data_IF_609202969564
#
_entry.id   IF_609202969564
#
_cell.length_a   1.000
_cell.length_b   1.000
_cell.length_c   1.000
_cell.angle_alpha   90.00
_cell.angle_beta   90.00
_cell.angle_gamma   90.00
#
_symmetry.space_group_name_H-M   'P 1'
#
loop_
_entity.id
_entity.type
_entity.pdbx_description
1 polymer ?
#
# COMPACT_ATOMS: atom_id res chain seq x y z
N UNK A 1 30.12 86.00 8.45
CA UNK A 1 30.87 84.84 9.38
C UNK A 1 31.60 85.32 10.08
N UNK A 2 30.78 85.12 11.32
CA UNK A 2 31.33 85.15 12.56
C UNK A 2 32.37 84.58 13.09
N UNK A 3 33.51 85.01 13.30
CA UNK A 3 34.81 84.01 13.73
C UNK A 3 34.90 83.41 14.93
N UNK A 4 34.38 82.21 14.65
CA UNK A 4 34.23 81.33 16.07
C UNK A 4 35.20 81.53 16.98
N UNK A 5 35.86 81.86 18.36
CA UNK A 5 36.71 82.20 18.75
C UNK A 5 37.62 81.04 18.78
N UNK A 6 38.94 80.83 18.64
CA UNK A 6 39.78 79.62 18.69
C UNK A 6 39.60 78.91 20.20
N UNK A 7 39.37 77.66 19.86
CA UNK A 7 38.95 77.12 21.36
C UNK A 7 40.63 77.15 22.01
N UNK A 8 40.71 77.66 23.12
CA UNK A 8 41.86 77.54 24.25
C UNK A 8 42.41 75.85 24.53
N UNK A 9 43.63 75.72 24.56
CA UNK A 9 44.21 74.40 25.03
C UNK A 9 43.37 73.57 26.03
N UNK A 10 42.84 74.82 27.16
CA UNK A 10 42.27 74.42 27.98
C UNK A 10 41.02 74.01 28.19
N UNK A 11 40.36 74.83 27.68
CA UNK A 11 38.46 74.60 27.00
C UNK A 11 39.08 72.99 26.64
N UNK A 12 39.36 72.99 25.47
CA UNK A 12 39.59 71.39 24.33
C UNK A 12 39.85 70.44 25.71
N UNK A 13 41.15 70.56 27.28
CA UNK A 13 41.04 69.84 28.22
C UNK A 13 39.75 69.24 28.95
N UNK A 14 38.86 70.05 28.99
CA UNK A 14 38.07 70.32 30.17
C UNK A 14 37.26 69.28 28.96
N UNK A 15 36.61 69.70 27.84
CA UNK A 15 35.43 69.09 27.22
C UNK A 15 35.90 67.71 27.08
N UNK A 16 37.30 67.54 27.11
CA UNK A 16 37.97 66.13 26.31
C UNK A 16 37.54 65.25 27.56
N UNK A 17 38.26 65.95 28.90
CA UNK A 17 37.94 64.76 29.98
C UNK A 17 36.29 64.43 30.68
N UNK A 18 35.35 65.66 29.99
CA UNK A 18 34.05 65.28 30.28
C UNK A 18 33.83 63.77 29.27
N UNK A 19 33.81 63.95 28.14
CA UNK A 19 33.44 62.83 27.14
C UNK A 19 34.60 61.74 27.33
N UNK A 20 35.62 61.77 27.57
CA UNK A 20 36.52 60.60 28.01
C UNK A 20 36.75 60.60 29.80
N UNK A 21 36.12 60.43 30.45
CA UNK A 21 36.27 60.13 31.32
C UNK A 21 37.38 58.91 32.27
N UNK A 22 37.08 58.03 31.88
CA UNK A 22 38.37 57.05 32.00
C UNK A 22 40.04 57.21 31.44
N UNK A 23 39.86 58.54 30.01
CA UNK A 23 41.47 58.99 29.85
C UNK A 23 41.42 60.22 29.42
N UNK A 24 41.50 60.89 31.05
CA UNK A 24 41.67 62.58 31.20
C UNK A 24 42.62 62.50 30.51
N UNK A 25 43.37 63.83 30.17
CA UNK A 25 44.35 64.63 29.30
C UNK A 25 44.76 66.02 29.93
N UNK A 26 45.77 66.44 30.14
CA UNK A 26 46.41 67.58 30.88
C UNK A 26 47.22 67.87 29.99
N UNK A 27 47.89 69.32 29.85
CA UNK A 27 48.77 69.90 29.25
C UNK A 27 49.89 69.00 29.10
N UNK A 28 50.44 68.77 29.68
CA UNK A 28 51.77 68.08 29.86
C UNK A 28 51.74 66.64 29.19
N UNK A 29 50.22 65.66 29.23
CA UNK A 29 50.59 65.15 28.41
C UNK A 29 50.24 64.87 26.63
N UNK A 30 49.80 66.45 26.00
CA UNK A 30 50.26 66.64 25.02
C UNK A 30 51.27 66.57 24.34
N UNK A 31 52.44 67.02 25.27
CA UNK A 31 53.50 66.42 24.81
C UNK A 31 54.11 64.69 24.63
N UNK A 32 53.36 63.99 25.16
CA UNK A 32 54.50 62.62 25.58
C UNK A 32 53.32 61.90 24.25
N UNK A 33 54.49 61.54 23.60
CA UNK A 33 53.53 60.63 22.04
C UNK A 33 52.54 59.21 22.65
N UNK A 34 52.74 58.62 23.08
CA UNK A 34 52.19 57.55 24.25
C UNK A 34 50.65 58.14 24.23
N UNK A 35 50.13 59.52 25.19
CA UNK A 35 49.62 59.76 25.07
C UNK A 35 48.65 60.77 24.41
N UNK A 36 49.18 60.79 23.37
CA UNK A 36 48.61 61.70 22.24
C UNK A 36 48.50 60.77 21.29
N UNK A 37 48.66 59.08 21.18
CA UNK A 37 48.20 58.40 20.53
C UNK A 37 47.02 57.43 20.83
N UNK A 38 47.59 57.30 22.32
CA UNK A 38 46.15 56.81 22.66
C UNK A 38 44.92 57.47 23.08
N UNK A 39 45.21 59.17 22.61
CA UNK A 39 44.20 59.89 22.63
C UNK A 39 43.21 60.00 21.25
N UNK A 40 44.31 59.64 20.19
CA UNK A 40 44.04 59.26 18.59
C UNK A 40 43.05 58.13 19.12
N UNK A 41 43.43 57.13 19.03
CA UNK A 41 42.33 55.82 19.46
C UNK A 41 41.30 55.87 19.97
N UNK A 42 41.07 56.69 20.89
CA UNK A 42 39.88 56.72 21.49
C UNK A 42 38.72 57.70 20.63
N UNK A 43 39.42 58.55 19.67
CA UNK A 43 38.59 59.06 18.99
C UNK A 43 38.25 58.22 17.92
N UNK A 44 39.23 57.15 17.39
CA UNK A 44 39.26 56.29 16.24
C UNK A 44 38.23 55.90 16.51
N UNK A 45 38.27 55.10 17.72
CA UNK A 45 37.16 53.87 18.08
C UNK A 45 35.63 54.28 18.21
N UNK A 46 35.21 56.19 18.38
CA UNK A 46 33.89 56.58 18.10
C UNK A 46 33.80 56.67 16.64
N UNK A 47 34.59 57.01 16.09
CA UNK A 47 34.42 56.77 14.36
C UNK A 47 34.32 56.09 14.00
N UNK A 48 34.03 54.92 14.39
CA UNK A 48 34.08 53.36 13.91
C UNK A 48 35.51 52.78 13.55
N UNK A 49 36.51 53.96 13.29
CA UNK A 49 37.72 53.07 12.19
C UNK A 49 38.08 52.01 13.78
N UNK A 50 38.61 50.69 12.85
CA UNK A 50 39.14 49.45 13.53
C UNK A 50 40.68 49.63 14.17
N UNK A 51 40.34 49.36 15.13
CA UNK A 51 42.33 49.54 16.17
C UNK A 51 43.01 48.96 15.40
N UNK A 52 42.31 47.13 14.84
CA UNK A 52 43.25 46.26 14.18
C UNK A 52 43.91 46.72 13.07
N UNK A 53 42.96 46.92 12.47
CA UNK A 53 43.56 48.18 11.03
C UNK A 53 44.96 49.00 11.13
N UNK A 54 45.03 49.63 12.90
CA UNK A 54 45.99 50.46 12.76
C UNK A 54 46.78 49.79 12.89
N UNK A 55 47.53 48.90 13.70
CA UNK A 55 47.96 47.60 14.04
C UNK A 55 48.82 46.99 12.79
N UNK A 56 47.90 46.35 12.32
CA UNK A 56 48.00 46.10 10.77
C UNK A 56 49.50 46.08 9.96
N UNK A 57 49.92 45.36 10.14
CA UNK A 57 51.49 45.20 8.79
C UNK A 57 50.76 45.43 7.46
N UNK A 58 51.20 46.15 6.37
CA UNK A 58 51.35 46.31 5.07
C UNK A 58 51.01 45.19 4.22
N UNK A 59 50.32 44.53 3.54
CA UNK A 59 50.27 43.21 2.83
C UNK A 59 51.57 42.35 2.56
N UNK A 60 51.67 41.41 2.85
CA UNK A 60 53.39 40.46 2.12
C UNK A 60 53.59 40.79 1.02
N UNK A 61 53.17 40.97 0.05
CA UNK A 61 53.42 41.72 -0.86
C UNK A 61 54.24 42.91 -1.11
N UNK A 62 54.17 43.79 -0.20
CA UNK A 62 54.70 44.54 0.15
C UNK A 62 55.88 44.99 1.28
N UNK A 63 56.31 44.03 1.65
CA UNK A 63 57.17 43.50 2.99
C UNK A 63 58.74 43.40 2.02
N UNK A 64 59.29 44.07 2.71
CA UNK A 64 60.74 44.13 2.35
C UNK A 64 61.81 43.45 3.12
N UNK A 65 62.95 42.87 3.06
CA UNK A 65 63.55 42.00 4.17
C UNK A 65 63.88 43.42 5.37
N UNK A 66 64.08 44.78 5.36
CA UNK A 66 63.75 45.25 6.33
C UNK A 66 62.82 45.77 7.11
N UNK A 67 61.89 45.48 7.33
CA UNK A 67 60.41 45.94 7.47
C UNK A 67 60.47 45.17 9.14
N UNK A 68 61.06 44.45 9.61
CA UNK A 68 60.95 43.91 11.08
C UNK A 68 61.45 44.90 11.57
N UNK A 69 63.03 45.74 11.24
CA UNK A 69 63.21 47.10 11.96
C UNK A 69 62.36 47.86 12.04
N UNK A 70 60.86 48.23 11.10
CA UNK A 70 60.03 49.48 11.68
C UNK A 70 58.96 49.50 12.07
N UNK A 71 58.61 47.74 12.82
CA UNK A 71 57.67 47.33 12.77
C UNK A 71 56.82 48.30 13.98
N UNK A 72 57.96 48.70 14.83
CA UNK A 72 57.22 49.64 15.93
C UNK A 72 56.82 51.04 15.23
N UNK A 73 56.77 51.38 14.24
CA UNK A 73 56.39 52.87 13.38
C UNK A 73 55.36 52.43 12.71
N UNK A 74 54.74 51.12 12.42
CA UNK A 74 53.36 50.58 12.37
C UNK A 74 52.19 51.53 12.41
N UNK A 75 52.06 51.97 13.75
CA UNK A 75 51.11 52.44 14.29
C UNK A 75 51.09 53.90 13.73
N UNK A 76 51.98 54.61 14.24
CA UNK A 76 52.59 56.02 14.00
C UNK A 76 52.09 56.18 12.41
N UNK A 77 52.64 55.46 11.37
CA UNK A 77 52.66 55.84 10.02
C UNK A 77 51.20 55.81 10.05
N UNK A 78 50.00 54.41 9.80
CA UNK A 78 49.16 54.21 10.13
C UNK A 78 48.32 55.24 10.33
N UNK A 79 48.16 55.89 11.82
CA UNK A 79 46.98 56.60 12.06
C UNK A 79 47.58 57.85 10.91
N UNK A 80 49.06 58.20 11.09
CA UNK A 80 49.10 59.64 10.28
C UNK A 80 48.17 59.49 8.89
N UNK A 81 48.03 58.37 8.18
CA UNK A 81 47.87 57.91 6.49
C UNK A 81 46.10 58.04 7.08
N UNK A 82 45.60 57.38 8.12
CA UNK A 82 44.05 57.82 8.53
C UNK A 82 43.44 59.29 8.74
N UNK A 83 44.95 60.21 9.95
CA UNK A 83 44.04 61.47 9.54
C UNK A 83 44.18 61.73 8.16
N UNK A 84 45.34 62.01 8.04
CA UNK A 84 45.36 62.45 6.33
C UNK A 84 44.53 62.28 5.44
N UNK A 85 43.80 61.36 5.44
CA UNK A 85 42.68 61.01 4.55
C UNK A 85 41.27 61.24 5.02
N UNK A 86 41.03 61.49 6.27
CA UNK A 86 40.11 61.99 6.85
C UNK A 86 39.75 63.36 7.13
N UNK A 87 41.20 64.05 6.86
CA UNK A 87 41.24 65.68 6.37
C UNK A 87 41.11 66.02 4.64
N UNK A 88 41.50 65.29 3.96
CA UNK A 88 41.79 65.30 2.70
C UNK A 88 40.33 65.64 2.08
N UNK A 89 39.48 65.35 2.88
CA UNK A 89 38.03 65.83 2.17
C UNK A 89 37.47 67.18 2.88
N UNK A 90 38.77 67.89 3.30
CA UNK A 90 38.04 69.45 4.56
C UNK A 90 39.00 70.05 3.44
N UNK A 91 38.72 70.85 2.78
CA UNK A 91 39.45 72.10 1.74
C UNK A 91 40.10 72.75 2.48
N UNK A 92 39.45 72.98 3.72
CA UNK A 92 40.14 74.48 5.05
C UNK A 92 41.01 73.70 5.93
N UNK A 93 41.67 72.89 5.78
CA UNK A 93 42.49 72.56 6.32
C UNK A 93 43.85 72.21 6.22
N UNK A 94 44.48 73.32 5.20
CA UNK A 94 45.61 73.02 4.13
C UNK A 94 47.06 72.33 4.93
N UNK A 95 46.90 71.28 5.70
CA UNK A 95 47.82 70.96 6.61
C UNK A 95 48.57 69.91 7.02
N UNK A 96 49.02 69.05 6.15
CA UNK A 96 49.42 67.65 6.06
C UNK A 96 50.28 67.41 7.11
N UNK A 97 49.86 66.50 8.13
CA UNK A 97 49.94 65.70 9.36
C UNK A 97 50.97 64.76 9.01
N UNK A 98 52.65 64.93 9.39
CA UNK A 98 53.80 64.08 9.51
C UNK A 98 53.94 63.10 10.16
N UNK A 99 54.59 61.85 10.45
CA UNK A 99 55.04 61.14 11.45
C UNK A 99 55.29 62.18 12.62
N UNK A 100 56.27 63.41 12.27
CA UNK A 100 57.13 63.41 13.56
C UNK A 100 56.21 64.17 14.35
N UNK A 101 54.40 64.93 14.30
CA UNK A 101 53.44 65.95 15.01
C UNK A 101 53.47 64.09 16.34
N UNK A 102 54.05 62.95 15.97
CA UNK A 102 53.11 62.04 16.73
C UNK A 102 55.14 61.46 17.21
N UNK A 103 56.16 61.04 16.79
CA UNK A 103 57.07 60.65 17.83
C UNK A 103 57.94 62.14 18.49
N UNK A 104 57.96 63.10 17.72
CA UNK A 104 57.96 64.51 18.77
C UNK A 104 56.95 65.41 19.03
N UNK A 105 56.06 65.07 19.70
CA UNK A 105 54.96 65.90 19.87
C UNK A 105 54.62 67.31 21.01
N UNK A 106 54.39 68.51 20.70
CA UNK A 106 54.58 69.33 21.27
C UNK A 106 53.40 70.05 21.40
N UNK A 107 52.97 70.88 22.39
CA UNK A 107 51.40 71.11 22.84
C UNK A 107 51.11 71.76 21.62
N UNK A 108 51.80 73.03 20.85
CA UNK A 108 51.67 73.69 19.89
C UNK A 108 51.44 72.55 18.84
N UNK A 109 51.18 71.69 18.16
CA UNK A 109 51.17 70.31 17.51
C UNK A 109 49.97 69.29 17.55
N UNK A 110 50.05 68.97 18.84
CA UNK A 110 49.20 67.85 19.26
C UNK A 110 47.78 68.71 19.45
N UNK A 111 47.56 69.67 19.92
CA UNK A 111 46.55 70.25 20.41
C UNK A 111 45.39 70.62 19.01
N UNK A 112 45.98 71.02 17.79
CA UNK A 112 45.28 71.20 16.81
C UNK A 112 44.55 69.82 16.13
N UNK A 113 45.42 69.19 15.86
CA UNK A 113 45.25 67.67 15.76
C UNK A 113 44.00 66.93 16.29
N UNK A 114 44.42 66.77 17.60
CA UNK A 114 42.96 66.05 18.27
C UNK A 114 42.28 66.87 18.78
N UNK A 115 41.89 68.97 18.77
CA UNK A 115 40.59 69.25 18.36
C UNK A 115 40.04 69.38 17.13
N UNK A 116 40.66 69.05 16.49
CA UNK A 116 39.97 68.23 14.73
C UNK A 116 39.71 67.59 15.21
N UNK A 117 39.97 66.49 15.33
CA UNK A 117 39.52 65.18 15.41
C UNK A 117 38.67 64.93 16.35
N UNK A 118 38.32 65.41 17.33
CA UNK A 118 37.85 65.42 18.35
C UNK A 118 36.22 66.03 17.85
N UNK A 119 36.63 67.04 17.13
CA UNK A 119 35.15 67.90 16.90
C UNK A 119 34.96 67.11 15.35
N UNK A 120 35.21 66.20 14.87
CA UNK A 120 34.84 65.34 13.68
C UNK A 120 34.06 64.55 14.65
N UNK A 121 34.90 63.81 15.16
CA UNK A 121 33.85 62.83 16.27
C UNK A 121 32.22 63.31 16.83
N UNK A 122 32.29 64.47 17.60
CA UNK A 122 30.97 65.27 17.68
C UNK A 122 30.38 65.26 16.43
N UNK A 123 30.64 65.70 15.46
CA UNK A 123 29.99 66.00 14.61
C UNK A 123 29.16 64.98 13.97
N UNK A 124 30.18 63.86 13.93
CA UNK A 124 29.71 62.58 13.50
C UNK A 124 28.50 62.14 14.02
N UNK A 125 28.70 62.16 15.64
CA UNK A 125 27.38 61.84 16.91
C UNK A 125 26.67 62.45 16.66
N UNK A 126 26.44 63.97 16.07
CA UNK A 126 25.28 64.52 16.05
C UNK A 126 24.70 64.31 14.77
N UNK A 127 25.39 63.86 13.90
CA UNK A 127 24.68 63.84 12.37
C UNK A 127 23.79 62.50 12.46
N UNK A 128 25.01 61.54 13.15
CA UNK A 128 24.20 60.06 13.34
C UNK A 128 22.76 60.26 13.93
N UNK A 129 22.57 61.02 15.15
CA UNK A 129 21.23 61.24 15.94
C UNK A 129 20.22 61.35 15.45
N UNK A 130 20.88 62.07 13.61
CA UNK A 130 19.54 62.91 12.50
C UNK A 130 19.49 61.78 11.98
N UNK A 131 20.17 60.62 11.79
CA UNK A 131 19.99 59.83 10.65
C UNK A 131 19.56 58.55 11.67
N UNK A 132 19.55 58.66 13.09
CA UNK A 132 19.27 56.80 13.53
C UNK A 132 17.56 56.77 12.83
N UNK A 133 16.50 57.68 13.42
CA UNK A 133 15.36 57.67 12.89
C UNK A 133 14.79 56.75 11.96
N UNK A 134 15.53 56.65 10.59
CA UNK A 134 15.31 56.24 9.23
C UNK A 134 16.25 54.80 9.21
N UNK A 135 17.59 55.00 10.06
CA UNK A 135 17.94 53.28 9.99
C UNK A 135 17.19 52.33 10.64
N UNK A 136 16.24 53.10 12.05
CA UNK A 136 15.64 51.81 12.92
C UNK A 136 14.35 51.48 12.00
N UNK A 137 13.54 52.90 10.74
CA UNK A 137 12.84 52.06 9.59
C UNK A 137 13.21 51.39 9.10
N UNK A 138 14.02 51.53 8.28
CA UNK A 138 14.94 50.61 7.19
C UNK A 138 14.75 48.90 8.17
N UNK A 139 15.41 49.16 9.46
CA UNK A 139 15.52 47.75 10.51
C UNK A 139 14.20 47.12 10.50
N UNK A 140 13.08 47.76 10.61
CA UNK A 140 11.60 47.65 10.59
C UNK A 140 10.94 47.25 9.53
N UNK A 141 11.37 47.83 8.62
CA UNK A 141 11.09 47.17 7.18
C UNK A 141 11.79 45.66 6.81
N UNK A 142 13.00 45.66 6.98
CA UNK A 142 13.61 44.42 6.63
C UNK A 142 12.90 43.34 7.55
N UNK A 143 12.56 43.56 8.70
CA UNK A 143 11.83 42.20 9.79
C UNK A 143 10.35 42.42 8.80
N UNK A 144 9.74 43.35 8.87
CA UNK A 144 8.29 43.46 8.12
C UNK A 144 8.65 42.34 6.77
N UNK A 145 9.78 42.65 5.81
CA UNK A 145 9.83 41.66 4.76
C UNK A 145 10.13 40.16 5.17
N UNK A 146 10.87 40.22 6.02
CA UNK A 146 11.31 38.37 6.75
C UNK A 146 9.98 37.54 7.09
N UNK A 147 9.48 38.03 7.65
CA UNK A 147 8.08 38.08 8.39
C UNK A 147 7.19 37.53 7.26
N UNK A 148 6.87 38.58 6.23
CA UNK A 148 6.22 38.22 4.55
C UNK A 148 6.68 36.73 4.09
N UNK A 149 8.10 37.04 4.24
CA UNK A 149 8.71 35.46 3.19
C UNK A 149 8.36 34.25 4.37
N UNK A 150 8.53 34.08 6.09
CA UNK A 150 8.40 33.07 6.57
C UNK A 150 7.01 32.65 6.34
N UNK A 151 6.02 33.56 5.46
CA UNK A 151 4.40 33.82 5.92
C UNK A 151 4.22 33.06 4.18
N UNK A 152 4.72 33.28 3.17
CA UNK A 152 5.04 32.73 1.89
C UNK A 152 5.39 31.49 1.87
N UNK A 153 6.57 31.10 2.95
CA UNK A 153 6.49 29.66 2.83
C UNK A 153 6.14 28.67 3.74
N UNK A 154 5.20 29.19 4.71
CA UNK A 154 4.17 28.25 5.24
C UNK A 154 2.98 28.03 4.66
N UNK A 155 2.89 29.19 3.36
CA UNK A 155 1.67 28.78 2.23
C UNK A 155 2.11 27.48 1.43
N UNK A 156 3.52 27.84 0.93
CA UNK A 156 4.20 26.89 0.14
C UNK A 156 3.95 25.44 0.14
N UNK A 157 4.16 25.39 2.00
CA UNK A 157 4.61 23.83 2.21
C UNK A 157 2.74 23.59 2.47
N UNK A 158 2.07 24.23 2.84
CA UNK A 158 0.70 23.65 2.91
C UNK A 158 0.10 23.34 1.68
N UNK A 159 0.76 23.66 0.46
CA UNK A 159 0.06 23.83 -0.89
C UNK A 159 0.50 22.38 -1.38
N UNK A 160 1.83 22.28 -0.95
CA UNK A 160 3.11 21.51 -0.90
C UNK A 160 1.73 19.66 -0.54
N UNK A 161 1.57 19.62 0.70
CA UNK A 161 0.79 19.04 1.59
C UNK A 161 -0.65 18.47 1.02
N UNK A 162 -1.41 19.59 0.80
CA UNK A 162 -2.64 19.61 -0.30
C UNK A 162 -2.14 18.56 -1.63
N UNK A 163 -1.12 18.95 -2.23
CA UNK A 163 -0.64 18.40 -3.56
C UNK A 163 -0.65 16.83 -3.18
N UNK A 164 0.18 16.91 -2.08
CA UNK A 164 0.50 15.41 -1.88
C UNK A 164 -1.06 14.50 -1.54
N UNK A 165 -1.79 14.84 -0.84
CA UNK A 165 -2.70 14.44 0.14
C UNK A 165 -3.94 14.04 -1.60
N UNK A 166 -3.87 14.98 -2.43
CA UNK A 166 -4.53 14.78 -3.57
C UNK A 166 -4.13 14.02 -4.70
N UNK A 167 -2.57 13.67 -4.95
CA UNK A 167 -2.00 12.70 -5.51
C UNK A 167 -2.16 10.91 -4.47
N UNK A 168 -2.75 11.07 -3.35
CA UNK A 168 -2.79 9.82 -2.58
C UNK A 168 -4.44 9.79 -2.77
N UNK A 169 -5.21 10.35 -3.20
CA UNK A 169 -6.47 10.69 -3.36
C UNK A 169 -7.08 9.93 -4.67
N UNK A 170 -6.23 10.48 -5.34
CA UNK A 170 -5.83 10.19 -6.70
C UNK A 170 -6.01 8.64 -7.12
N UNK A 171 -4.49 8.34 -6.29
CA UNK A 171 -4.45 6.96 -6.49
C UNK A 171 -5.30 6.03 -6.00
N UNK A 172 -6.06 6.13 -4.42
CA UNK A 172 -7.28 5.14 -4.09
C UNK A 172 -7.81 5.00 -4.79
N UNK A 173 -8.50 6.32 -5.76
CA UNK A 173 -9.70 6.11 -6.27
C UNK A 173 -9.11 5.09 -7.55
N UNK A 174 -7.97 4.78 -8.52
CA UNK A 174 -7.66 4.30 -9.43
C UNK A 174 -7.85 2.86 -8.50
N UNK A 175 -7.42 2.92 -7.54
CA UNK A 175 -7.82 1.07 -6.86
C UNK A 175 -8.98 0.67 -6.78
N UNK A 176 -9.70 1.76 -6.49
CA UNK A 176 -11.21 1.33 -6.47
C UNK A 176 -11.37 0.89 -7.57
N UNK A 177 -11.21 2.04 -8.76
CA UNK A 177 -11.78 1.50 -9.96
C UNK A 177 -11.86 0.33 -10.77
N UNK A 178 -10.19 0.05 -10.12
CA UNK A 178 -9.74 -1.35 -10.60
C UNK A 178 -10.37 -2.30 -10.35
N UNK A 179 -11.24 -2.15 -9.06
CA UNK A 179 -11.89 -3.45 -7.81
C UNK A 179 -13.39 -2.98 -8.69
N UNK A 180 -13.72 -2.17 -9.15
CA UNK A 180 -14.94 -1.90 -9.33
C UNK A 180 -15.30 -3.29 -10.75
N UNK A 181 -14.40 -2.53 -11.52
CA UNK A 181 -14.07 -3.29 -12.94
C UNK A 181 -14.13 -4.63 -12.48
N UNK A 182 -12.81 -5.34 -11.61
CA UNK A 182 -13.15 -6.76 -11.07
C UNK A 182 -14.51 -7.30 -10.62
N UNK A 183 -14.95 -6.73 -9.82
CA UNK A 183 -16.21 -7.29 -9.06
C UNK A 183 -17.35 -6.77 -10.04
N UNK A 184 -17.31 -6.30 -11.30
CA UNK A 184 -18.14 -6.06 -12.27
C UNK A 184 -18.12 -7.21 -13.08
N UNK A 185 -16.28 -7.54 -13.58
CA UNK A 185 -16.39 -9.05 -14.34
C UNK A 185 -17.13 -10.11 -13.36
N UNK A 186 -16.49 -10.75 -11.87
CA UNK A 186 -16.89 -11.28 -11.15
C UNK A 186 -18.72 -11.76 -11.20
N UNK A 187 -19.29 -10.44 -11.02
CA UNK A 187 -20.70 -10.39 -11.20
C UNK A 187 -21.41 -11.10 -12.19
N UNK A 188 -21.03 -10.70 -13.36
CA UNK A 188 -21.25 -11.11 -14.95
C UNK A 188 -20.88 -12.26 -14.84
N UNK A 189 -19.77 -13.45 -14.56
CA UNK A 189 -19.49 -14.90 -14.38
C UNK A 189 -20.75 -15.46 -13.32
N UNK A 190 -20.99 -14.70 -12.55
CA UNK A 190 -21.82 -15.42 -10.98
C UNK A 190 -23.29 -15.58 -12.07
N UNK A 191 -23.21 -14.37 -12.46
CA UNK A 191 -24.69 -14.47 -13.42
C UNK A 191 -24.81 -15.47 -14.76
N UNK A 192 -23.59 -15.36 -15.59
CA UNK A 192 -23.78 -16.45 -16.28
C UNK A 192 -24.12 -17.91 -15.73
N UNK A 193 -23.14 -18.08 -14.92
CA UNK A 193 -23.51 -19.89 -14.39
C UNK A 193 -24.72 -19.64 -13.90
N UNK A 194 -25.29 -18.56 -12.88
CA UNK A 194 -26.93 -18.75 -12.32
C UNK A 194 -27.75 -19.14 -13.70
N UNK A 195 -27.49 -18.57 -15.09
CA UNK A 195 -28.32 -18.61 -15.89
C UNK A 195 -28.44 -20.09 -16.67
N UNK A 196 -26.79 -20.28 -16.53
CA UNK A 196 -26.72 -22.22 -16.90
C UNK A 196 -27.61 -23.18 -15.82
N UNK A 197 -27.34 -22.77 -14.50
CA UNK A 197 -27.92 -23.96 -13.66
C UNK A 197 -29.29 -23.66 -13.78
N UNK A 198 -29.62 -22.59 -14.05
CA UNK A 198 -31.49 -22.58 -14.23
C UNK A 198 -31.86 -22.67 -15.12
N UNK A 199 -30.97 -23.13 -16.28
CA UNK A 199 -31.88 -24.17 -17.40
C UNK A 199 -31.37 -25.26 -16.91
N UNK A 200 -30.20 -25.96 -16.31
CA UNK A 200 -30.31 -27.17 -15.84
C UNK A 200 -31.40 -27.28 -15.43
N UNK A 201 -31.61 -26.84 -14.18
CA UNK A 201 -33.05 -26.70 -13.30
C UNK A 201 -34.20 -27.21 -13.75
N UNK A 202 -34.48 -26.01 -15.04
CA UNK A 202 -35.39 -26.28 -16.13
C UNK A 202 -35.89 -27.37 -17.01
N UNK A 203 -35.00 -28.38 -17.54
CA UNK A 203 -34.37 -29.61 -17.85
C UNK A 203 -34.89 -30.41 -16.93
N UNK A 204 -34.21 -30.43 -15.62
CA UNK A 204 -34.95 -31.70 -14.64
C UNK A 204 -36.04 -31.62 -14.59
N UNK A 205 -36.59 -30.27 -14.41
CA UNK A 205 -38.38 -30.11 -14.13
C UNK A 205 -38.94 -30.38 -15.12
N UNK A 206 -38.97 -30.53 -16.42
CA UNK A 206 -38.71 -31.34 -17.98
C UNK A 206 -39.30 -32.66 -17.34
N UNK A 207 -38.08 -33.14 -17.13
CA UNK A 207 -37.86 -34.32 -17.19
C UNK A 207 -39.04 -35.44 -15.89
N UNK A 208 -39.20 -34.62 -14.44
CA UNK A 208 -39.42 -35.34 -13.61
C UNK A 208 -41.01 -35.11 -14.04
N UNK A 209 -41.92 -33.71 -14.96
CA UNK A 209 -42.89 -33.61 -15.11
C UNK A 209 -43.24 -34.88 -16.19
N UNK A 210 -42.77 -35.38 -16.88
CA UNK A 210 -42.97 -36.30 -18.07
C UNK A 210 -42.49 -37.61 -17.32
N UNK A 211 -41.83 -38.01 -16.10
CA UNK A 211 -41.65 -39.25 -15.67
C UNK A 211 -43.02 -39.24 -14.87
N UNK A 212 -43.59 -38.37 -14.12
CA UNK A 212 -44.95 -38.07 -13.55
C UNK A 212 -46.22 -38.25 -14.64
N UNK A 213 -46.19 -38.08 -15.92
CA UNK A 213 -47.04 -38.47 -16.66
C UNK A 213 -46.64 -39.88 -16.95
N UNK A 214 -45.64 -40.35 -17.34
CA UNK A 214 -45.70 -41.65 -17.46
C UNK A 214 -45.84 -42.62 -16.27
N UNK A 215 -45.46 -42.32 -15.15
CA UNK A 215 -46.05 -43.17 -14.14
C UNK A 215 -47.61 -42.78 -14.00
N UNK A 216 -48.33 -42.28 -14.17
CA UNK A 216 -49.46 -41.97 -13.97
C UNK A 216 -50.62 -42.47 -15.17
N UNK A 217 -49.74 -43.22 -16.61
CA UNK A 217 -50.19 -43.84 -17.62
C UNK A 217 -49.92 -45.29 -16.84
N UNK A 218 -48.65 -45.54 -16.06
CA UNK A 218 -48.80 -47.20 -15.93
C UNK A 218 -49.74 -47.42 -14.87
N UNK A 219 -50.12 -46.57 -13.62
CA UNK A 219 -50.71 -46.88 -13.05
C UNK A 219 -52.54 -46.78 -13.32
N UNK A 220 -52.43 -46.24 -14.44
CA UNK A 220 -53.91 -46.15 -15.12
C UNK A 220 -53.82 -47.66 -16.05
N UNK A 221 -52.85 -47.56 -16.53
CA UNK A 221 -52.65 -49.48 -17.56
C UNK A 221 -53.07 -50.67 -16.08
N UNK A 222 -51.93 -50.73 -15.23
CA UNK A 222 -52.09 -51.35 -13.96
C UNK A 222 -53.52 -51.99 -13.42
N UNK A 223 -54.55 -50.11 -13.24
CA UNK A 223 -55.73 -50.76 -12.96
C UNK A 223 -56.78 -51.28 -13.68
N UNK A 224 -56.54 -50.97 -15.26
CA UNK A 224 -56.78 -51.41 -16.24
C UNK A 224 -57.03 -53.21 -16.05
N UNK A 225 -55.51 -53.39 -15.95
CA UNK A 225 -55.21 -55.11 -15.68
C UNK A 225 -55.83 -55.35 -14.74
N UNK A 226 -55.51 -55.28 -13.39
CA UNK A 226 -56.49 -55.22 -12.28
C UNK A 226 -57.82 -55.07 -12.67
N UNK A 227 -58.77 -54.54 -13.66
CA UNK A 227 -60.38 -55.29 -13.81
C UNK A 227 -60.38 -55.79 -14.80
N UNK A 228 -59.40 -55.95 -15.68
CA UNK A 228 -59.51 -57.31 -16.34
C UNK A 228 -59.28 -58.67 -16.01
N UNK A 229 -57.98 -58.67 -14.70
CA UNK A 229 -58.08 -60.11 -14.01
C UNK A 229 -59.06 -60.00 -13.08
N UNK A 230 -59.75 -59.09 -12.97
CA UNK A 230 -61.16 -59.74 -12.08
C UNK A 230 -62.16 -59.51 -13.06
N UNK A 231 -62.31 -58.87 -13.92
CA UNK A 231 -63.16 -59.47 -15.10
C UNK A 231 -63.29 -61.32 -15.46
N UNK A 232 -62.04 -61.58 -15.68
CA UNK A 232 -61.93 -62.71 -16.02
C UNK A 232 -61.96 -63.85 -14.84
N UNK A 233 -61.77 -63.20 -13.43
CA UNK A 233 -61.56 -64.18 -12.29
C UNK A 233 -63.98 -64.11 -11.61
N UNK A 234 -64.52 -63.48 -12.43
CA UNK A 234 -65.56 -63.10 -12.56
C UNK A 234 -66.40 -64.04 -13.08
N UNK A 235 -65.85 -64.34 -14.38
CA UNK A 235 -66.00 -65.43 -15.82
C UNK A 235 -65.43 -66.52 -15.59
N UNK A 236 -64.69 -66.82 -14.16
CA UNK A 236 -64.73 -68.00 -13.61
C UNK A 236 -65.57 -68.53 -13.00
N UNK A 237 -66.73 -68.18 -12.81
CA UNK A 237 -68.07 -68.96 -12.55
C UNK A 237 -68.47 -70.28 -13.37
N UNK A 238 -67.58 -70.98 -12.62
CA UNK A 238 -68.45 -71.96 -13.65
C UNK A 238 -69.72 -72.50 -13.62
N UNK A 239 -70.76 -72.23 -14.51
CA UNK A 239 -72.05 -72.96 -14.62
C UNK A 239 -71.79 -74.65 -14.83
N UNK A 240 -72.04 -75.33 -13.65
CA UNK A 240 -71.42 -76.82 -13.56
C UNK A 240 -72.03 -77.38 -15.25
N UNK A 241 -72.83 -76.87 -15.71
CA UNK A 241 -73.42 -77.19 -16.83
C UNK A 241 -72.69 -76.99 -18.12
N UNK A 242 -71.64 -75.95 -18.20
CA UNK A 242 -70.96 -76.28 -19.11
C UNK A 242 -69.43 -77.25 -18.77
N UNK A 243 -69.64 -77.30 -17.73
CA UNK A 243 -68.17 -78.14 -18.00
C UNK A 243 -69.23 -79.77 -17.69
N UNK A 244 -70.36 -79.21 -17.70
CA UNK A 244 -71.37 -81.16 -18.06
C UNK A 244 -71.40 -81.13 -19.79
N UNK A 245 -71.40 -79.89 -20.02
CA UNK A 245 -71.43 -80.17 -21.81
C UNK A 245 -70.37 -80.29 -22.34
N UNK A 246 -68.96 -79.93 -22.08
CA UNK A 246 -67.81 -80.16 -22.74
C UNK A 246 -67.77 -81.78 -22.17
N UNK A 247 -67.81 -82.38 -21.25
CA UNK A 247 -67.54 -83.81 -20.57
C UNK A 247 -68.36 -84.55 -21.50
N UNK A 248 -69.77 -84.11 -22.17
CA UNK A 248 -70.77 -84.87 -22.65
C UNK A 248 -70.28 -84.94 -24.33
N UNK A 249 -69.89 -84.01 -24.79
CA UNK A 249 -68.74 -83.35 -26.02
C UNK A 249 -68.11 -84.88 -26.28
N UNK A 250 -66.96 -84.43 -25.34
CA UNK A 250 -65.49 -85.73 -24.70
C UNK A 250 -66.27 -86.82 -25.21
N UNK A 251 -67.50 -87.23 -24.62
CA UNK A 251 -67.43 -88.60 -24.21
C UNK A 251 -67.90 -89.18 -25.62
N UNK A 252 -69.04 -88.43 -26.40
CA UNK A 252 -69.44 -88.72 -27.71
C UNK A 252 -68.60 -89.19 -28.77
N UNK A 253 -67.82 -87.85 -28.95
CA UNK A 253 -66.66 -88.32 -29.69
C UNK A 253 -65.86 -89.31 -29.75
N UNK A 254 -65.65 -89.59 -28.19
CA UNK A 254 -65.09 -90.99 -27.84
C UNK A 254 -65.80 -92.48 -28.50
N UNK A 255 -67.14 -91.96 -28.06
CA UNK A 255 -67.89 -93.24 -28.78
C UNK A 255 -67.84 -93.55 -30.20
N UNK A 256 -68.13 -92.60 -30.86
CA UNK A 256 -68.05 -92.70 -32.51
C UNK A 256 -66.40 -92.83 -32.53
N UNK A 257 -65.59 -92.51 -31.97
CA UNK A 257 -63.92 -92.90 -32.56
C UNK A 257 -64.10 -94.57 -31.83
N UNK A 258 -64.84 -95.10 -31.12
CA UNK A 258 -65.07 -96.43 -30.87
C UNK A 258 -66.03 -97.03 -31.82
N UNK A 259 -66.97 -96.63 -32.17
CA UNK A 259 -67.68 -97.36 -33.65
C UNK A 259 -66.87 -97.24 -34.70
N UNK A 260 -66.01 -96.21 -35.31
CA UNK A 260 -65.08 -96.03 -36.40
C UNK A 260 -64.14 -97.30 -35.82
N UNK A 261 -63.52 -97.44 -34.71
CA UNK A 261 -62.42 -98.31 -34.57
C UNK A 261 -63.29 -99.91 -34.66
N UNK A 262 -64.75 -99.80 -34.54
CA UNK A 262 -65.29 -101.21 -34.35
C UNK A 262 -65.51 -101.51 -35.65
N UNK A 263 -66.31 -100.50 -37.07
CA UNK A 263 -66.36 -100.66 -38.46
C UNK A 263 -64.98 -101.27 -38.90
N UNK A 264 -63.85 -100.66 -38.58
CA UNK A 264 -62.57 -100.66 -39.01
C UNK A 264 -61.81 -102.26 -38.80
N UNK A 265 -62.31 -103.11 -37.64
CA UNK A 265 -62.16 -104.30 -37.43
C UNK A 265 -62.84 -105.30 -37.73
N UNK A 266 -64.47 -105.03 -38.34
CA UNK A 266 -65.03 -105.96 -39.05
C UNK A 266 -64.47 -105.80 -40.72
N UNK A 267 -64.02 -104.50 -40.93
CA UNK A 267 -63.31 -104.23 -42.28
C UNK A 267 -62.20 -105.27 -42.70
N UNK A 268 -61.67 -105.35 -41.45
CA UNK A 268 -59.94 -106.16 -41.27
C UNK A 268 -60.76 -107.35 -41.19
N UNK A 269 -61.62 -108.07 -40.79
CA UNK A 269 -61.83 -109.47 -40.42
C UNK A 269 -62.67 -110.26 -41.35
N UNK A 270 -63.50 -108.98 -42.62
CA UNK A 270 -64.16 -109.65 -44.17
C UNK A 270 -62.30 -109.72 -44.66
N UNK A 271 -61.64 -108.70 -44.65
CA UNK A 271 -60.34 -108.86 -45.40
C UNK A 271 -59.31 -110.36 -45.21
N UNK A 272 -59.72 -110.85 -43.97
CA UNK A 272 -59.00 -112.09 -43.56
C UNK A 272 -59.47 -112.82 -43.98
N UNK A 273 -60.80 -112.95 -43.90
CA UNK A 273 -62.12 -114.40 -44.50
C UNK A 273 -61.45 -114.37 -46.03
N UNK A 274 -61.38 -113.23 -46.77
CA UNK A 274 -61.46 -113.15 -47.91
C UNK A 274 -59.85 -113.96 -48.21
N UNK A 275 -58.93 -113.53 -47.76
CA UNK A 275 -57.89 -114.14 -47.65
C UNK A 275 -57.41 -115.52 -46.89
N UNK A 276 -58.16 -116.30 -46.62
CA UNK A 276 -58.07 -117.64 -45.97
C UNK A 276 -58.79 -118.30 -47.50
N UNK A 277 -59.84 -117.41 -48.66
CA UNK A 277 -59.93 -118.11 -49.61
C UNK A 277 -59.46 -117.79 -50.67
N UNK A 278 -58.19 -117.35 -50.72
CA UNK A 278 -57.24 -116.99 -51.29
C UNK A 278 -56.04 -118.28 -51.08
N UNK A 279 -55.99 -118.45 -50.14
CA UNK A 279 -54.94 -119.56 -49.60
C UNK A 279 -55.41 -121.35 -50.11
N UNK A 280 -56.52 -121.48 -50.78
CA UNK A 280 -57.20 -122.60 -50.69
C UNK A 280 -56.66 -123.28 -52.23
N UNK A 281 -55.80 -122.47 -53.01
CA UNK A 281 -56.08 -122.46 -54.70
C UNK A 281 -54.35 -122.51 -55.35
N UNK A 282 -53.68 -122.58 -54.04
CA UNK A 282 -51.97 -122.62 -53.94
C UNK A 282 -51.37 -123.65 -54.23
N UNK A 283 -52.01 -124.90 -54.78
CA UNK A 283 -51.00 -126.03 -54.34
C UNK A 283 -50.45 -126.64 -56.11
N UNK A 284 -50.74 -125.61 -56.63
CA UNK A 284 -50.58 -126.09 -58.85
C UNK A 284 -49.14 -125.19 -58.63
N UNK A 285 -48.97 -124.35 -58.23
CA UNK A 285 -48.03 -123.04 -58.71
C UNK A 285 -46.19 -123.49 -58.31
N UNK A 286 -46.75 -124.56 -57.39
CA UNK A 286 -45.01 -124.64 -56.47
C UNK A 286 -44.19 -125.65 -57.55
N UNK A 287 -44.21 -126.19 -58.58
CA UNK A 287 -43.82 -127.03 -59.45
C UNK A 287 -42.58 -126.01 -60.17
N UNK A 288 -43.43 -125.13 -60.66
CA UNK A 288 -42.19 -124.56 -61.61
C UNK A 288 -41.36 -123.05 -60.81
N UNK A 289 -41.44 -123.03 -59.86
CA UNK A 289 -40.33 -121.91 -59.25
C UNK A 289 -39.20 -122.82 -58.40
N UNK A 290 -39.15 -124.30 -58.89
CA UNK A 290 -37.70 -124.92 -58.39
C UNK A 290 -36.80 -124.73 -60.07
N UNK A 291 -37.61 -124.55 -61.05
CA UNK A 291 -36.81 -124.65 -62.11
C UNK A 291 -36.71 -123.39 -62.31
N UNK A 292 -36.78 -122.15 -62.01
CA UNK A 292 -36.28 -120.37 -62.14
C UNK A 292 -34.58 -120.45 -60.90
N UNK A 293 -34.77 -120.99 -59.79
CA UNK A 293 -34.18 -121.01 -58.97
C UNK A 293 -32.51 -121.15 -59.31
N UNK A 294 -32.18 -121.82 -60.50
CA UNK A 294 -30.97 -122.51 -60.73
C UNK A 294 -30.49 -121.27 -61.63
N UNK A 295 -31.52 -120.30 -62.59
CA UNK A 295 -31.15 -119.35 -63.92
C UNK A 295 -30.33 -118.04 -62.95
N UNK A 296 -31.07 -117.09 -61.91
CA UNK A 296 -30.97 -115.53 -61.73
C UNK A 296 -29.94 -116.05 -60.46
N UNK A 297 -29.53 -117.01 -59.89
CA UNK A 297 -28.73 -117.40 -58.28
C UNK A 297 -27.15 -116.76 -59.06
N UNK A 298 -26.78 -116.55 -60.09
CA UNK A 298 -25.40 -116.61 -60.50
C UNK A 298 -25.08 -115.13 -61.38
N UNK A 299 -25.55 -114.02 -61.62
CA UNK A 299 -25.20 -113.20 -62.41
C UNK A 299 -25.37 -111.68 -62.13
N UNK A 300 -25.80 -111.19 -61.13
CA UNK A 300 -25.98 -109.92 -60.58
C UNK A 300 -25.88 -109.74 -59.58
N UNK A 301 -24.84 -109.88 -58.76
CA UNK A 301 -24.71 -109.34 -57.34
C UNK A 301 -24.30 -107.55 -57.44
N UNK A 302 -24.88 -107.15 -56.80
CA UNK A 302 -25.76 -105.85 -56.45
C UNK A 302 -24.41 -104.59 -56.76
N UNK A 303 -24.24 -103.88 -57.39
CA UNK A 303 -23.83 -102.67 -57.63
C UNK A 303 -24.74 -101.79 -57.45
N UNK A 304 -25.16 -101.02 -57.00
CA UNK A 304 -24.77 -99.21 -56.59
C UNK A 304 -26.08 -98.87 -57.35
N UNK A 305 -26.78 -97.76 -56.43
CA UNK A 305 -26.94 -96.06 -56.73
C UNK A 305 -29.17 -96.00 -57.02
N UNK A 306 -28.75 -94.45 -56.41
CA UNK A 306 -29.87 -93.76 -56.91
C UNK A 306 -31.14 -93.65 -55.16
N UNK A 307 -31.43 -93.18 -55.13
CA UNK A 307 -31.80 -91.51 -55.51
C UNK A 307 -31.93 -90.44 -54.10
N UNK A 308 -31.77 -89.26 -54.56
CA UNK A 308 -32.52 -87.82 -54.09
C UNK A 308 -32.89 -87.35 -53.25
N UNK A 309 -32.97 -85.79 -52.64
CA UNK A 309 -32.39 -84.45 -52.89
C UNK A 309 -33.31 -83.55 -51.63
N UNK A 310 -32.15 -82.87 -51.27
CA UNK A 310 -32.53 -81.19 -51.24
C UNK A 310 -31.54 -80.20 -50.75
N UNK A 311 -31.78 -79.41 -51.46
CA UNK A 311 -30.37 -78.37 -51.22
C UNK A 311 -30.66 -76.88 -50.30
N UNK A 312 -30.16 -76.14 -49.64
CA UNK A 312 -29.96 -74.59 -49.97
C UNK A 312 -29.16 -74.33 -49.15
N UNK A 313 -28.19 -73.44 -50.18
CA UNK A 313 -27.36 -72.33 -50.30
C UNK A 313 -27.27 -71.25 -49.10
N UNK A 314 -26.01 -71.11 -48.19
CA UNK A 314 -25.55 -69.54 -47.66
C UNK A 314 -24.27 -69.73 -47.51
N UNK A 315 -23.14 -68.86 -47.90
CA UNK A 315 -21.74 -69.00 -47.75
C UNK A 315 -21.31 -67.55 -48.25
N UNK A 316 -22.14 -66.76 -47.85
CA UNK A 316 -21.38 -65.36 -47.79
C UNK A 316 -21.76 -64.28 -46.44
N UNK A 317 -22.75 -64.44 -45.87
CA UNK A 317 -23.03 -63.52 -44.85
C UNK A 317 -21.95 -63.43 -43.44
N UNK A 318 -21.15 -64.78 -43.26
CA UNK A 318 -20.43 -64.47 -41.92
C UNK A 318 -18.83 -63.80 -42.16
N UNK A 319 -18.27 -63.43 -43.19
CA UNK A 319 -17.71 -62.56 -44.09
C UNK A 319 -17.61 -61.75 -44.02
N UNK A 320 -18.60 -60.31 -44.21
CA UNK A 320 -19.36 -58.93 -43.94
C UNK A 320 -19.23 -58.94 -42.38
N UNK A 321 -20.21 -60.08 -41.72
CA UNK A 321 -20.37 -59.61 -40.20
C UNK A 321 -18.83 -59.29 -39.51
N UNK A 322 -17.87 -60.13 -39.93
CA UNK A 322 -16.80 -60.50 -39.08
C UNK A 322 -16.38 -58.85 -40.01
N UNK A 323 -16.08 -58.89 -40.67
CA UNK A 323 -15.70 -57.11 -41.47
C UNK A 323 -15.68 -55.90 -40.88
N UNK A 324 -17.44 -56.13 -40.83
CA UNK A 324 -18.12 -55.25 -39.51
C UNK A 324 -17.55 -55.12 -38.09
N UNK A 325 -17.88 -56.09 -37.94
CA UNK A 325 -16.97 -56.63 -36.33
C UNK A 325 -15.42 -55.82 -35.72
N UNK A 326 -14.86 -55.95 -37.11
CA UNK A 326 -13.57 -55.58 -37.12
C UNK A 326 -13.33 -54.26 -37.15
N UNK A 327 -14.03 -53.45 -38.46
CA UNK A 327 -13.79 -51.88 -38.44
C UNK A 327 -14.72 -51.72 -37.09
N UNK A 328 -15.36 -51.80 -36.34
CA UNK A 328 -16.40 -51.08 -35.60
C UNK A 328 -14.84 -51.14 -33.85
N UNK A 329 -14.19 -52.60 -34.02
CA UNK A 329 -13.23 -52.97 -32.51
C UNK A 329 -12.20 -51.56 -33.14
N UNK A 330 -11.99 -51.69 -34.22
CA UNK A 330 -10.89 -50.78 -34.46
C UNK A 330 -11.15 -48.91 -34.21
N UNK A 331 -12.55 -48.35 -34.42
CA UNK A 331 -12.58 -47.77 -34.16
C UNK A 331 -13.31 -47.54 -32.79
N UNK A 332 -13.21 -48.69 -31.79
CA UNK A 332 -13.54 -48.39 -30.48
C UNK A 332 -12.01 -48.30 -29.91
N UNK A 333 -10.60 -48.88 -30.45
CA UNK A 333 -9.73 -48.41 -30.35
C UNK A 333 -9.23 -47.56 -30.37
N UNK A 334 -9.73 -46.47 -31.38
CA UNK A 334 -9.06 -44.87 -31.63
C UNK A 334 -9.61 -44.46 -31.15
N UNK A 335 -10.95 -44.60 -30.74
CA UNK A 335 -11.44 -43.46 -29.55
C UNK A 335 -11.11 -43.75 -28.16
N UNK A 336 -10.87 -45.35 -28.06
CA UNK A 336 -9.96 -45.02 -26.49
C UNK A 336 -8.85 -44.35 -26.68
N UNK A 337 -7.85 -44.91 -27.61
CA UNK A 337 -6.48 -43.56 -27.68
C UNK A 337 -6.68 -42.28 -28.02
N UNK A 338 -7.72 -41.97 -28.39
CA UNK A 338 -8.19 -40.53 -28.16
C UNK A 338 -8.49 -40.14 -27.14
N UNK A 339 -9.35 -40.83 -26.49
CA UNK A 339 -9.80 -40.77 -24.76
C UNK A 339 -8.35 -40.54 -23.79
N UNK A 340 -7.66 -41.45 -24.17
CA UNK A 340 -6.35 -41.79 -22.98
C UNK A 340 -5.51 -40.23 -23.30
N UNK A 341 -5.39 -40.04 -24.88
CA UNK A 341 -4.62 -38.56 -25.46
C UNK A 341 -5.08 -37.68 -24.14
N UNK A 342 -6.64 -37.62 -24.30
CA UNK A 342 -7.14 -36.79 -23.71
C UNK A 342 -6.81 -36.49 -22.00
N UNK A 343 -7.06 -37.33 -21.80
CA UNK A 343 -7.00 -37.48 -20.10
C UNK A 343 -5.96 -37.45 -19.81
N UNK A 344 -4.49 -37.39 -20.98
CA UNK A 344 -3.19 -37.54 -20.08
C UNK A 344 -2.62 -36.20 -20.24
N UNK A 345 -3.27 -35.07 -21.46
CA UNK A 345 -3.03 -33.82 -21.61
C UNK A 345 -3.90 -32.97 -20.23
N UNK A 346 -4.84 -33.63 -20.09
CA UNK A 346 -5.63 -32.77 -18.89
C UNK A 346 -4.52 -33.25 -17.53
N UNK A 347 -4.05 -34.23 -17.46
CA UNK A 347 -3.26 -34.43 -16.61
C UNK A 347 -2.11 -33.51 -15.91
N UNK A 348 -1.73 -33.66 -17.57
CA UNK A 348 -0.58 -32.29 -17.68
C UNK A 348 -1.30 -30.90 -17.36
N UNK A 349 -1.65 -30.41 -17.79
CA UNK A 349 -2.25 -29.04 -17.66
C UNK A 349 -2.63 -28.98 -16.47
N UNK A 350 -3.48 -29.92 -15.73
CA UNK A 350 -3.56 -29.56 -14.18
C UNK A 350 -2.08 -29.74 -13.07
N UNK A 351 -1.10 -30.64 -14.14
CA UNK A 351 -0.05 -30.49 -12.79
C UNK A 351 0.61 -29.12 -13.35
N UNK A 352 0.59 -28.55 -14.48
CA UNK A 352 1.02 -27.33 -14.79
C UNK A 352 0.53 -25.95 -13.86
N UNK A 353 -0.48 -26.19 -13.91
CA UNK A 353 -1.69 -25.26 -13.03
C UNK A 353 -1.19 -25.42 -11.96
N UNK A 354 -1.33 -26.79 -10.69
CA UNK A 354 -0.56 -26.70 -9.77
C UNK A 354 0.56 -26.09 -9.47
N UNK A 355 1.46 -26.26 -10.35
CA UNK A 355 3.05 -25.56 -9.97
C UNK A 355 2.94 -24.08 -9.76
N UNK A 356 1.98 -23.84 -11.11
CA UNK A 356 2.13 -22.05 -11.25
C UNK A 356 1.32 -21.57 -10.12
N UNK A 357 0.14 -22.09 -8.97
CA UNK A 357 -0.64 -21.78 -8.31
C UNK A 357 0.51 -22.08 -6.67
N UNK A 358 1.01 -22.95 -6.82
CA UNK A 358 2.16 -23.00 -5.85
C UNK A 358 3.05 -22.11 -6.06
N UNK A 359 3.66 -21.37 -6.87
CA UNK A 359 4.77 -20.48 -7.10
C UNK A 359 4.25 -19.25 -6.69
N UNK A 360 2.76 -19.07 -7.20
CA UNK A 360 1.75 -17.91 -6.95
C UNK A 360 2.42 -17.45 -5.23
N UNK A 361 1.14 -18.88 -4.36
CA UNK A 361 1.42 -19.02 -3.16
C UNK A 361 2.62 -18.02 -2.64
N UNK A 362 4.06 -19.01 -2.94
CA UNK A 362 5.06 -18.76 -2.61
C UNK A 362 5.41 -16.93 -2.44
N UNK A 363 5.33 -16.63 -3.75
CA UNK A 363 5.42 -15.25 -4.05
C UNK A 363 4.00 -14.09 -2.94
N UNK A 364 2.92 -14.39 -3.13
CA UNK A 364 2.34 -14.09 -2.09
C UNK A 364 2.46 -14.13 -0.89
N UNK A 365 2.89 -15.36 -0.36
CA UNK A 365 4.05 -15.46 1.13
C UNK A 365 4.79 -14.49 1.43
N UNK A 366 5.93 -14.78 0.23
CA UNK A 366 7.40 -13.50 0.57
C UNK A 366 6.75 -12.31 0.51
N UNK A 367 5.99 -11.74 0.04
CA UNK A 367 5.47 -10.82 0.05
C UNK A 367 4.82 -9.93 0.96
N UNK A 368 3.95 -10.93 1.70
CA UNK A 368 3.24 -10.76 3.34
C UNK A 368 4.66 -10.16 4.46
N UNK A 369 5.40 -11.33 4.43
CA UNK A 369 6.53 -11.38 5.25
C UNK A 369 7.50 -10.07 5.10
N UNK A 370 7.27 -9.78 3.63
CA UNK A 370 8.12 -8.12 3.68
C UNK A 370 7.53 -7.18 3.92
N UNK A 371 6.04 -7.48 3.68
CA UNK A 371 5.26 -5.94 4.08
C UNK A 371 5.11 -6.14 6.06
N UNK A 372 5.25 -7.42 6.63
CA UNK A 372 5.15 -7.45 7.92
C UNK A 372 6.33 -6.57 8.79
N UNK A 373 7.76 -7.22 7.98
CA UNK A 373 9.15 -6.90 8.53
C UNK A 373 8.82 -5.21 8.02
N UNK A 374 8.27 -4.72 7.33
CA UNK A 374 8.08 -2.64 7.39
C UNK A 374 7.37 -2.54 8.71
N UNK A 375 6.29 -3.21 8.55
CA UNK A 375 5.39 -2.81 9.91
C UNK A 375 5.96 -2.89 11.05
N UNK A 376 6.49 -3.77 11.32
CA UNK A 376 7.40 -4.21 12.61
C UNK A 376 8.36 -3.41 12.82
N UNK A 377 9.28 -2.91 12.29
CA UNK A 377 10.33 -1.78 11.89
C UNK A 377 9.61 -0.27 12.39
N UNK A 378 8.25 -0.16 11.67
CA UNK A 378 7.60 0.62 11.57
C UNK A 378 6.99 1.30 13.01
N UNK A 379 6.67 0.21 13.46
CA UNK A 379 5.80 -0.26 14.96
C UNK A 379 7.02 0.24 15.78
N UNK A 380 8.49 -0.43 15.52
CA UNK A 380 9.75 -0.40 16.32
C UNK A 380 10.53 1.13 16.66
N UNK A 381 10.41 2.13 15.30
CA UNK A 381 10.25 3.47 15.35
C UNK A 381 9.42 4.36 15.91
N UNK A 382 8.11 4.12 16.14
CA UNK A 382 6.77 4.60 16.70
C UNK A 382 7.04 4.37 18.40
N UNK A 383 7.39 3.37 18.51
CA UNK A 383 7.74 3.00 20.31
C UNK A 383 8.69 3.75 20.63
N UNK A 384 10.05 3.71 19.68
CA UNK A 384 11.06 4.84 20.30
C UNK A 384 10.91 6.08 20.28
N UNK A 385 10.34 6.89 18.94
CA UNK A 385 9.66 8.04 19.33
C UNK A 385 8.84 8.36 20.51
N UNK A 386 8.12 7.62 21.26
CA UNK A 386 7.16 7.68 21.84
C UNK A 386 7.78 7.95 23.24
N UNK A 387 8.94 7.04 23.13
CA UNK A 387 9.59 6.79 24.49
C UNK A 387 10.49 8.04 24.88
N UNK A 388 11.19 8.59 23.60
CA UNK A 388 11.64 9.87 23.36
C UNK A 388 10.76 11.18 23.74
N UNK A 389 9.17 11.18 23.52
CA UNK A 389 7.98 12.18 23.70
C UNK A 389 8.12 12.14 25.00
N UNK A 390 8.17 10.67 25.92
CA UNK A 390 7.75 10.67 27.48
C UNK A 390 8.73 11.27 28.24
N UNK A 391 10.44 11.07 27.76
CA UNK A 391 11.42 12.09 28.54
C UNK A 391 11.35 13.38 27.80
N UNK A 392 10.94 13.61 27.00
CA UNK A 392 11.44 15.23 26.74
C UNK A 392 10.15 15.65 27.67
N UNK A 393 9.06 15.44 28.25
CA UNK A 393 7.93 15.46 28.96
C UNK A 393 8.24 15.74 30.28
N UNK A 394 8.75 14.85 30.14
CA UNK A 394 9.23 14.61 31.87
C UNK A 394 10.39 15.45 32.37
N UNK A 395 11.17 16.35 31.72
CA UNK A 395 12.47 17.13 31.01
C UNK A 395 11.29 18.70 31.49
N UNK A 396 10.56 18.82 30.85
CA UNK A 396 9.46 19.70 30.49
C UNK A 396 8.54 19.92 31.93
N UNK A 397 8.11 18.99 32.65
CA UNK A 397 7.77 18.88 34.01
C UNK A 397 8.33 19.33 34.84
N UNK A 398 9.42 18.47 34.96
CA UNK A 398 10.90 19.29 35.96
C UNK A 398 10.96 21.10 35.94
N UNK A 399 11.96 21.22 34.60
CA UNK A 399 11.72 22.56 34.66
C UNK A 399 10.73 24.01 34.77
N UNK A 400 9.48 23.22 34.34
CA UNK A 400 8.59 23.93 34.74
C UNK A 400 8.03 24.06 36.33
N UNK A 401 8.04 23.04 37.28
CA UNK A 401 8.71 23.36 38.77
C UNK A 401 9.40 24.13 39.08
N UNK A 402 10.74 23.50 38.64
CA UNK A 402 11.85 24.97 39.25
C UNK A 402 11.31 26.29 38.62
N UNK A 403 11.55 26.59 37.63
CA UNK A 403 10.73 27.80 37.14
C UNK A 403 9.77 28.32 38.21
N UNK A 404 8.42 28.03 38.38
CA UNK A 404 7.46 28.06 39.55
C UNK A 404 7.94 28.48 40.86
N UNK A 405 8.99 27.62 41.62
CA UNK A 405 9.64 27.60 42.97
C UNK A 405 10.24 28.92 42.51
N UNK A 406 11.56 29.47 41.36
CA UNK A 406 11.97 30.29 41.42
C UNK A 406 10.86 31.43 41.14
N UNK A 407 10.08 31.60 40.45
CA UNK A 407 9.44 32.95 40.40
C UNK A 407 8.85 32.68 42.20
N UNK A 408 8.21 31.65 42.95
CA UNK A 408 7.74 31.80 44.15
C UNK A 408 8.70 32.90 45.21
N UNK A 409 10.35 32.17 45.15
CA UNK A 409 11.12 32.77 45.53
C UNK A 409 11.52 34.24 45.33
N UNK A 410 10.97 34.70 43.97
CA UNK A 410 11.30 35.92 43.51
C UNK A 410 9.92 37.08 44.10
N UNK A 411 8.92 36.33 44.43
CA UNK A 411 7.65 37.03 44.64
C UNK A 411 8.15 37.26 46.54
N UNK A 412 8.44 36.24 47.08
CA UNK A 412 8.99 36.06 48.46
C UNK A 412 10.05 37.29 48.76
N UNK A 413 11.06 37.80 48.15
CA UNK A 413 12.16 38.54 48.37
C UNK A 413 11.41 39.17 47.97
N UNK A 414 10.70 39.67 46.80
CA UNK A 414 10.17 41.55 46.55
C UNK A 414 9.27 41.68 47.57
N UNK A 415 8.44 40.95 48.36
CA UNK A 415 7.41 41.22 49.25
C UNK A 415 8.08 41.83 50.59
N UNK A 416 9.47 40.87 50.47
CA UNK A 416 10.10 40.71 51.96
C UNK A 416 11.08 42.39 51.61
N UNK A 417 11.30 43.17 51.04
CA UNK A 417 11.92 43.79 50.30
C UNK A 417 11.26 44.82 50.45
N UNK A 418 9.93 45.17 49.97
CA UNK A 418 8.69 45.68 49.93
C UNK A 418 8.27 46.43 51.48
N UNK A 419 8.45 45.19 52.47
CA UNK A 419 7.81 45.41 53.79
C UNK A 419 8.89 45.82 54.51
N UNK A 420 10.26 45.59 54.07
CA UNK A 420 11.25 45.98 54.95
C UNK A 420 11.54 48.06 54.55
N UNK A 421 11.20 48.32 53.42
CA UNK A 421 11.46 49.53 53.09
C UNK A 421 9.92 50.36 53.60
N UNK A 422 8.53 49.73 53.92
CA UNK A 422 7.59 50.23 54.30
C UNK A 422 7.84 50.57 55.53
N UNK A 423 8.24 49.60 56.62
CA UNK A 423 9.40 49.98 57.65
C UNK A 423 9.99 50.52 58.09
N UNK A 424 10.96 51.43 57.13
CA UNK A 424 11.80 52.04 57.35
C UNK A 424 11.19 53.56 57.38
N UNK A 425 10.36 53.40 56.16
CA UNK A 425 9.53 54.82 56.38
C UNK A 425 8.54 54.81 56.91
N UNK A 426 8.25 53.81 57.34
CA UNK A 426 7.25 53.97 59.00
C UNK A 426 8.40 54.89 60.07
N UNK A 427 9.23 54.41 60.55
CA UNK A 427 10.17 54.57 61.48
C UNK A 427 10.89 55.90 61.38
N UNK A 428 11.82 56.49 60.29
CA UNK A 428 11.41 57.55 59.54
C UNK A 428 10.93 58.62 59.90
N UNK A 429 9.18 58.07 59.77
CA UNK A 429 8.37 59.30 59.76
C UNK A 429 8.08 59.38 61.50
N UNK A 430 8.35 58.28 61.87
CA UNK A 430 8.01 58.33 63.46
C UNK A 430 9.25 59.00 64.43
N UNK A 431 10.41 58.92 63.26
CA UNK A 431 11.69 59.70 64.29
C UNK A 431 11.46 61.07 64.14
N UNK A 432 10.97 61.66 62.44
CA UNK A 432 10.80 63.24 62.72
C UNK A 432 9.40 63.84 62.86
N UNK A 433 8.33 62.73 63.25
CA UNK A 433 7.31 63.17 64.04
C UNK A 433 8.09 63.31 65.47
N UNK A 434 8.27 63.05 66.34
CA UNK A 434 9.25 62.93 67.34
C UNK A 434 10.08 64.42 68.06
N UNK A 435 10.88 64.30 66.64
CA UNK A 435 11.63 65.75 66.50
C UNK A 435 10.96 66.70 66.42
N UNK A 436 9.54 66.86 65.75
CA UNK A 436 9.00 67.84 65.62
C UNK A 436 7.97 68.10 66.80
N UNK A 437 7.52 67.13 67.61
CA UNK A 437 6.95 67.31 69.04
C UNK A 437 7.68 67.63 69.87
N UNK A 438 9.19 67.04 69.61
CA UNK A 438 10.20 67.64 71.05
C UNK A 438 10.50 69.26 70.86
N UNK A 439 10.44 69.73 69.60
CA UNK A 439 10.80 71.10 69.22
C UNK A 439 9.67 72.11 69.80
N UNK A 440 8.34 71.54 69.42
CA UNK A 440 7.50 72.28 70.05
C UNK A 440 7.17 72.22 71.50
N UNK A 441 7.41 71.16 72.59
CA UNK A 441 7.42 71.13 73.56
C UNK A 441 8.69 71.83 74.31
N UNK A 442 10.04 72.15 73.27
CA UNK A 442 10.97 72.76 74.24
C UNK A 442 10.62 74.83 74.14
N UNK A 443 9.60 74.24 72.75
CA UNK A 443 9.40 76.16 72.45
C UNK A 443 7.92 76.18 73.93
N UNK A 444 7.66 75.68 74.30
CA UNK A 444 6.40 76.12 75.38
C UNK A 444 6.65 75.89 76.33
N UNK A 445 7.61 75.46 76.70
CA UNK A 445 8.21 75.67 78.19
C UNK A 445 9.58 76.78 78.44
N UNK A 446 9.84 77.84 76.77
CA UNK A 446 10.49 78.96 77.29
C UNK A 446 9.01 80.35 77.34
#
# INVERSE_FOLDING_TARGET
MEKTPASTVEQFTENWNRDFPSYPLTLDDLKKSHKVMSALLHVFDRLGIDKDTIFQAPPEESNNKHFIYYWDLIPVINMTRIINHLISVMPQVGTNITINHFLQPTAKTSHPILLLLYNLMLFNEERLRDIAPYEEELFSKINEVKTLEDGKNRLLEKLNEQAEEKGKRAERLEKLDTEIIHLEEELKHEKEAHEEEKKELDIILNEDKQTDILLEQKKTHRDCLIAEVEKKRAQRVYDADDIKAQAEQAAQNNQEAEEKLNCLKATLMNKENSLKNLHAIKPNLDTGINLLHEIIKLSESMKDYDSDDLESDSQDGELEVINTESNELEAQLADLRAARAEVAKKLQENQAKRQQEMMLAETNLREAEEKERKRVESAKKLTQRLEELKHRRTTYEEEKAELMDELTRIKNDFSNSLKSIEDSLIKKTLDVKKRIEDKIRNRNNM
#
